data_IF_011580914724
#
_entry.id   IF_011580914724
#
_cell.length_a   1.000
_cell.length_b   1.000
_cell.length_c   1.000
_cell.angle_alpha   90.00
_cell.angle_beta   90.00
_cell.angle_gamma   90.00
#
_symmetry.space_group_name_H-M   'P 1'
#
loop_
_entity.id
_entity.type
_entity.pdbx_description
1 polymer ?
#
# COMPACT_ATOMS: atom_id res chain seq x y z
N UNK A 1 29.22 25.88 -31.40
CA UNK A 1 28.42 25.48 -33.08
C UNK A 1 26.98 25.51 -33.43
N UNK A 2 26.26 26.33 -33.71
CA UNK A 2 25.02 26.70 -33.46
C UNK A 2 23.85 26.20 -34.15
N UNK A 3 22.47 25.89 -33.22
CA UNK A 3 21.83 25.62 -34.05
C UNK A 3 20.32 26.05 -33.10
N UNK A 4 19.60 27.45 -33.42
CA UNK A 4 18.42 27.47 -33.13
C UNK A 4 17.33 26.93 -33.74
N UNK A 5 16.08 26.71 -33.50
CA UNK A 5 15.03 26.63 -34.45
C UNK A 5 13.93 27.18 -33.72
N UNK A 6 13.87 28.28 -34.12
CA UNK A 6 11.98 28.48 -34.08
C UNK A 6 11.18 28.06 -35.08
N UNK A 7 10.01 27.98 -34.50
CA UNK A 7 9.06 27.42 -35.48
C UNK A 7 8.29 28.21 -34.98
N UNK A 8 7.67 29.26 -35.02
CA UNK A 8 6.39 30.16 -34.66
C UNK A 8 5.20 29.79 -36.10
N UNK A 9 4.45 29.46 -35.00
CA UNK A 9 2.77 29.26 -36.01
C UNK A 9 2.02 29.81 -35.53
N UNK A 10 1.35 30.87 -35.98
CA UNK A 10 0.43 31.87 -35.86
C UNK A 10 -0.97 31.65 -36.76
N UNK A 11 -2.18 30.99 -36.02
CA UNK A 11 -3.33 31.14 -37.28
C UNK A 11 -4.22 31.75 -36.40
N UNK A 12 -5.13 33.06 -37.64
CA UNK A 12 -6.18 33.70 -36.78
C UNK A 12 -7.31 32.85 -36.69
N UNK A 13 -8.43 33.89 -36.12
CA UNK A 13 -9.57 33.54 -36.01
C UNK A 13 -10.78 33.69 -36.90
N UNK A 14 -11.45 33.06 -36.70
CA UNK A 14 -12.86 33.58 -37.35
C UNK A 14 -14.22 33.35 -36.46
N UNK A 15 -14.62 34.55 -36.10
CA UNK A 15 -15.86 34.94 -35.42
C UNK A 15 -17.60 34.78 -36.98
N UNK A 16 -18.08 33.85 -36.48
CA UNK A 16 -19.24 33.71 -37.13
C UNK A 16 -20.44 33.63 -36.20
N UNK A 17 -21.38 35.00 -36.18
CA UNK A 17 -22.18 35.75 -35.29
C UNK A 17 -23.41 35.61 -36.03
N UNK A 18 -24.31 34.28 -36.37
CA UNK A 18 -25.85 34.45 -36.66
C UNK A 18 -26.78 34.28 -35.71
N UNK A 19 -27.53 35.65 -35.93
CA UNK A 19 -29.12 36.13 -35.16
C UNK A 19 -29.87 34.94 -36.05
N UNK A 20 -30.84 34.38 -35.54
CA UNK A 20 -31.93 33.81 -36.15
C UNK A 20 -33.21 33.98 -35.17
N UNK A 21 -34.31 34.24 -35.51
CA UNK A 21 -35.83 34.56 -34.66
C UNK A 21 -36.47 32.89 -34.10
N UNK A 22 -37.26 33.11 -33.50
CA UNK A 22 -37.61 31.95 -32.73
C UNK A 22 -38.53 31.69 -33.76
N UNK A 23 -38.90 30.42 -33.49
CA UNK A 23 -40.99 29.58 -33.46
C UNK A 23 -40.77 28.18 -32.80
N UNK A 24 -41.63 28.31 -32.33
CA UNK A 24 -42.38 27.08 -30.97
C UNK A 24 -41.93 25.64 -31.44
N UNK A 25 -41.79 24.51 -30.74
CA UNK A 25 -43.28 23.19 -30.81
C UNK A 25 -42.65 22.23 -29.85
N UNK A 26 -43.56 22.09 -28.70
CA UNK A 26 -43.95 21.01 -28.03
C UNK A 26 -42.90 20.24 -26.82
N UNK A 27 -42.97 20.18 -25.79
CA UNK A 27 -42.28 19.28 -24.70
C UNK A 27 -42.92 17.88 -25.05
N UNK A 28 -41.40 17.01 -24.87
CA UNK A 28 -41.48 15.85 -24.38
C UNK A 28 -41.68 15.95 -22.79
N UNK A 29 -42.52 14.46 -22.69
CA UNK A 29 -42.53 13.83 -20.95
C UNK A 29 -41.54 12.85 -20.88
N UNK A 30 -41.11 12.69 -19.34
CA UNK A 30 -40.20 11.80 -18.86
C UNK A 30 -38.56 12.83 -18.73
N UNK A 31 -37.99 13.03 -17.86
CA UNK A 31 -37.65 11.39 -16.62
C UNK A 31 -37.79 12.09 -15.44
N UNK A 32 -38.66 10.80 -14.74
CA UNK A 32 -38.37 10.80 -13.02
C UNK A 32 -36.99 11.44 -12.46
N UNK A 33 -36.79 12.31 -11.39
CA UNK A 33 -35.53 12.65 -10.53
C UNK A 33 -35.24 11.10 -10.30
N UNK A 34 -33.63 10.67 -10.66
CA UNK A 34 -32.82 9.31 -10.25
C UNK A 34 -32.79 9.51 -8.73
N UNK A 35 -33.71 8.98 -8.25
CA UNK A 35 -33.34 7.82 -7.00
C UNK A 35 -32.27 8.10 -6.68
N UNK A 36 -31.71 8.55 -5.69
CA UNK A 36 -30.57 8.53 -5.41
C UNK A 36 -30.36 7.02 -4.64
N UNK A 37 -29.59 6.15 -5.09
CA UNK A 37 -29.61 4.91 -4.93
C UNK A 37 -28.93 4.55 -3.30
N UNK A 38 -29.55 4.04 -2.67
CA UNK A 38 -29.57 3.99 -1.07
C UNK A 38 -27.82 3.66 -1.11
N UNK A 39 -26.45 3.84 -0.46
CA UNK A 39 -25.72 3.18 -0.79
C UNK A 39 -25.87 2.32 0.13
N UNK A 40 -25.52 0.82 -0.40
CA UNK A 40 -25.91 -0.13 0.67
C UNK A 40 -24.61 -0.29 1.34
N UNK A 41 -24.89 -0.94 2.37
CA UNK A 41 -24.08 -0.71 3.94
C UNK A 41 -22.55 -1.70 3.31
N UNK A 42 -21.65 -0.87 2.93
CA UNK A 42 -20.80 -2.16 2.76
C UNK A 42 -20.09 -2.67 4.04
N UNK A 43 -20.48 -4.27 3.76
CA UNK A 43 -20.16 -4.84 4.98
C UNK A 43 -18.83 -5.64 4.98
N UNK A 44 -18.07 -4.92 5.33
CA UNK A 44 -16.46 -5.05 5.25
C UNK A 44 -16.03 -3.99 5.71
N UNK A 45 -14.40 -4.15 6.29
CA UNK A 45 -13.87 -2.92 6.81
C UNK A 45 -13.06 -2.44 5.14
N UNK A 46 -12.80 -0.60 5.44
CA UNK A 46 -12.26 -0.69 4.48
C UNK A 46 -10.97 -0.82 3.68
N UNK A 47 -10.16 -1.71 5.05
CA UNK A 47 -8.54 -1.97 4.72
C UNK A 47 -8.72 -3.24 4.57
N UNK A 48 -10.18 -4.77 3.85
CA UNK A 48 -10.22 -5.41 3.18
C UNK A 48 -9.06 -5.57 2.02
N UNK A 49 -9.33 -4.64 1.43
CA UNK A 49 -8.54 -4.39 -0.30
C UNK A 49 -7.38 -4.54 -0.14
N UNK A 50 -6.68 -4.64 1.17
CA UNK A 50 -5.17 -4.81 1.36
C UNK A 50 -4.90 -5.97 1.74
N UNK A 51 -5.37 -7.07 2.31
CA UNK A 51 -5.54 -7.88 3.26
C UNK A 51 -4.91 -9.10 1.95
N UNK A 52 -4.24 -10.07 2.22
CA UNK A 52 -3.50 -10.81 1.31
C UNK A 52 -1.95 -11.04 1.82
N UNK A 53 -1.38 -12.09 1.01
CA UNK A 53 0.09 -12.68 1.09
C UNK A 53 0.70 -11.78 0.03
N UNK A 54 1.96 -11.17 0.12
CA UNK A 54 2.76 -10.75 -0.47
C UNK A 54 4.27 -11.32 -0.45
N UNK A 55 5.03 -11.13 -2.01
CA UNK A 55 6.22 -11.69 -1.86
C UNK A 55 6.72 -10.87 -2.27
N UNK A 56 7.97 -10.87 -1.93
CA UNK A 56 9.86 -10.23 -2.49
C UNK A 56 10.41 -11.04 -2.44
N UNK A 57 11.15 -10.73 -4.02
CA UNK A 57 12.03 -11.96 -4.54
C UNK A 57 13.69 -11.06 -4.62
N UNK A 58 14.83 -11.02 -4.45
CA UNK A 58 15.80 -10.33 -5.20
C UNK A 58 16.46 -11.33 -6.41
N UNK A 59 16.25 -10.39 -7.52
CA UNK A 59 16.56 -10.97 -9.00
C UNK A 59 17.89 -11.90 -9.40
N UNK A 60 18.73 -10.75 -8.47
CA UNK A 60 20.12 -11.16 -8.32
C UNK A 60 20.41 -12.12 -7.32
N UNK A 61 19.66 -12.71 -6.19
CA UNK A 61 20.07 -13.30 -5.23
C UNK A 61 18.72 -14.36 -5.45
N UNK A 62 18.90 -15.94 -5.49
CA UNK A 62 17.29 -15.85 -6.12
C UNK A 62 17.07 -17.01 -5.20
N UNK A 63 18.21 -17.02 -3.58
CA UNK A 63 17.28 -17.24 -2.29
C UNK A 63 17.43 -16.28 -0.98
N UNK A 64 17.28 -14.83 -1.79
CA UNK A 64 16.86 -13.87 -0.82
C UNK A 64 15.76 -13.55 -1.34
N UNK A 65 14.86 -13.19 -0.21
CA UNK A 65 13.57 -12.44 -0.53
C UNK A 65 12.63 -12.41 0.71
N UNK A 66 11.61 -12.37 0.78
CA UNK A 66 10.09 -12.33 1.75
C UNK A 66 9.43 -12.35 2.01
N UNK A 67 8.60 -12.98 2.88
CA UNK A 67 7.00 -12.85 2.93
C UNK A 67 6.06 -11.77 3.47
N UNK A 68 4.95 -10.83 3.19
CA UNK A 68 4.39 -9.92 4.14
C UNK A 68 2.42 -10.46 3.95
N UNK A 69 2.33 -10.87 5.11
CA UNK A 69 1.14 -11.12 5.02
C UNK A 69 0.34 -9.98 5.74
N UNK A 70 -0.44 -9.36 5.90
CA UNK A 70 -1.76 -8.31 5.90
C UNK A 70 -3.16 -9.04 6.57
N UNK A 71 -3.51 -8.46 7.73
CA UNK A 71 -4.97 -8.38 8.02
C UNK A 71 -5.31 -7.16 7.96
N UNK A 72 -6.89 -7.13 7.74
CA UNK A 72 -7.13 -6.33 8.19
C UNK A 72 -7.62 -6.53 9.79
N UNK A 73 -7.81 -5.10 10.50
CA UNK A 73 -7.93 -4.74 11.63
C UNK A 73 -8.99 -3.76 12.24
N UNK A 74 -9.18 -2.93 11.31
CA UNK A 74 -10.13 -1.52 11.49
C UNK A 74 -10.14 -1.13 10.27
N UNK A 75 -11.05 0.01 9.80
CA UNK A 75 -11.17 0.18 8.70
C UNK A 75 -10.24 1.06 8.58
N UNK A 76 -9.01 1.69 9.08
CA UNK A 76 -8.05 2.50 8.89
C UNK A 76 -6.53 1.86 9.46
N UNK A 77 -6.49 0.62 9.88
CA UNK A 77 -5.44 -0.30 10.47
C UNK A 77 -5.46 -1.15 9.88
N UNK A 78 -4.14 -2.04 9.72
CA UNK A 78 -3.97 -2.94 9.24
C UNK A 78 -2.82 -3.82 10.03
N UNK A 79 -3.19 -4.79 10.54
CA UNK A 79 -1.47 -6.01 11.24
C UNK A 79 -1.01 -6.51 9.61
N UNK A 80 0.46 -5.97 10.12
CA UNK A 80 1.49 -6.48 8.92
C UNK A 80 2.50 -7.62 9.68
N UNK A 81 2.52 -9.11 9.14
CA UNK A 81 3.61 -9.66 9.65
C UNK A 81 4.02 -9.87 8.28
N UNK A 82 5.96 -9.82 8.42
CA UNK A 82 6.68 -10.04 7.97
C UNK A 82 7.71 -10.76 8.07
N UNK A 83 8.75 -11.68 6.92
CA UNK A 83 9.49 -12.51 7.57
C UNK A 83 10.32 -12.38 6.05
N UNK A 84 11.85 -12.37 5.83
CA UNK A 84 12.64 -12.00 5.25
C UNK A 84 13.67 -12.30 5.63
N UNK A 85 14.41 -13.02 4.23
CA UNK A 85 15.98 -13.46 4.28
C UNK A 85 16.84 -12.86 3.44
N UNK A 86 18.03 -12.65 3.67
CA UNK A 86 19.15 -12.44 2.93
C UNK A 86 19.54 -13.24 1.82
N UNK A 87 19.66 -14.11 1.83
CA UNK A 87 20.06 -15.30 1.35
C UNK A 87 21.27 -15.88 1.67
N UNK A 88 21.88 -16.32 0.95
CA UNK A 88 23.56 -16.75 1.28
C UNK A 88 24.96 -15.62 1.30
N UNK A 89 25.83 -16.09 1.70
CA UNK A 89 25.89 -16.92 2.49
C UNK A 89 25.70 -17.19 4.18
N UNK A 90 24.84 -16.09 4.61
CA UNK A 90 24.83 -16.09 6.19
C UNK A 90 23.70 -16.03 6.40
N UNK A 91 22.32 -16.18 5.19
CA UNK A 91 20.93 -16.24 5.92
C UNK A 91 20.32 -15.65 6.61
N UNK A 92 20.65 -14.84 7.22
CA UNK A 92 20.02 -13.64 7.53
C UNK A 92 18.63 -13.49 7.84
N UNK A 93 18.08 -13.50 8.79
CA UNK A 93 16.75 -13.60 8.87
C UNK A 93 16.31 -12.57 9.55
N UNK A 94 14.92 -11.71 9.05
CA UNK A 94 14.25 -10.75 9.90
C UNK A 94 12.81 -10.99 9.82
N UNK A 95 12.33 -10.94 11.06
CA UNK A 95 10.96 -10.75 11.05
C UNK A 95 9.84 -9.97 12.02
N UNK A 96 9.10 -9.46 11.20
CA UNK A 96 8.16 -8.38 12.01
C UNK A 96 6.60 -8.56 12.13
N UNK A 97 5.93 -8.52 13.38
CA UNK A 97 4.87 -8.19 13.55
C UNK A 97 3.86 -6.73 14.14
N UNK A 98 3.21 -6.33 13.50
CA UNK A 98 3.40 -4.68 13.95
C UNK A 98 2.00 -4.40 13.15
N UNK A 99 1.68 -2.72 13.56
CA UNK A 99 0.42 -2.25 13.09
C UNK A 99 0.77 -1.29 12.18
N UNK A 100 0.06 -1.15 10.57
CA UNK A 100 -0.03 -0.03 10.12
C UNK A 100 -1.05 0.72 9.69
N UNK A 101 -1.48 2.38 10.29
CA UNK A 101 -2.28 2.80 9.81
C UNK A 101 -2.61 3.36 8.95
N UNK A 102 -3.39 2.59 7.64
CA UNK A 102 -3.53 2.99 6.40
C UNK A 102 -4.47 4.51 6.15
N UNK A 103 -4.34 5.38 5.06
CA UNK A 103 -4.82 6.61 5.36
C UNK A 103 -4.83 6.91 3.19
N UNK A 104 -5.69 6.60 2.52
CA UNK A 104 -5.90 6.60 1.01
C UNK A 104 -4.66 6.28 0.08
N UNK A 105 -4.28 4.68 0.61
CA UNK A 105 -3.79 3.83 0.28
C UNK A 105 -2.34 3.44 0.63
N UNK A 106 -1.93 4.53 1.68
CA UNK A 106 -0.81 4.25 2.15
C UNK A 106 -0.77 4.33 3.72
N UNK A 107 -0.08 3.46 4.01
CA UNK A 107 0.16 2.95 5.09
C UNK A 107 1.40 3.30 5.96
N UNK A 108 1.87 3.59 7.01
CA UNK A 108 2.51 4.02 7.92
C UNK A 108 2.41 2.70 9.19
N UNK A 109 3.77 2.81 9.41
CA UNK A 109 3.95 1.39 10.72
C UNK A 109 5.46 2.32 11.45
N UNK A 110 5.70 3.00 12.18
CA UNK A 110 5.93 3.46 13.37
C UNK A 110 6.98 2.59 14.24
N UNK A 111 8.19 2.27 14.68
CA UNK A 111 8.66 1.50 15.42
C UNK A 111 9.38 2.50 16.45
N UNK A 112 9.49 2.31 17.78
CA UNK A 112 9.87 3.34 18.24
C UNK A 112 11.08 2.50 19.33
N UNK A 113 12.08 2.66 18.79
CA UNK A 113 13.16 2.30 19.28
C UNK A 113 14.21 3.19 20.66
N UNK A 114 13.63 2.71 21.79
CA UNK A 114 14.40 3.37 23.05
C UNK A 114 15.96 4.23 23.18
N UNK A 115 16.65 3.28 22.43
CA UNK A 115 17.89 3.57 22.39
C UNK A 115 18.32 4.69 20.90
N UNK A 116 17.85 4.65 20.39
CA UNK A 116 18.07 5.55 19.66
C UNK A 116 17.39 6.75 19.11
N UNK A 117 17.76 7.59 18.93
CA UNK A 117 17.38 9.29 18.82
C UNK A 117 16.45 9.51 17.70
N UNK A 118 16.21 8.52 16.76
CA UNK A 118 15.37 8.56 15.50
C UNK A 118 14.16 7.09 15.89
N UNK A 119 13.24 7.34 15.33
CA UNK A 119 12.24 6.40 15.34
C UNK A 119 12.68 5.48 13.97
N UNK A 120 12.06 4.63 13.52
CA UNK A 120 11.84 4.21 12.10
C UNK A 120 10.80 3.94 11.99
N UNK A 121 10.43 4.21 10.69
CA UNK A 121 9.26 4.71 10.42
C UNK A 121 9.22 3.57 8.92
N UNK A 122 8.03 3.27 8.53
CA UNK A 122 7.97 2.05 7.14
C UNK A 122 6.54 2.91 6.54
N UNK A 123 6.71 3.23 4.88
CA UNK A 123 5.85 3.47 4.66
C UNK A 123 5.52 2.64 3.82
N UNK A 124 4.04 1.85 3.46
CA UNK A 124 3.88 1.26 2.60
C UNK A 124 2.89 1.83 1.53
N UNK A 125 3.33 1.47 0.29
CA UNK A 125 1.93 1.86 -1.23
C UNK A 125 1.48 0.94 -1.25
N UNK A 126 0.22 1.16 -1.40
CA UNK A 126 -0.51 -0.10 -1.53
C UNK A 126 -0.99 0.11 -2.47
N UNK A 127 -1.12 -1.13 -3.80
CA UNK A 127 -1.53 -0.81 -5.04
C UNK A 127 -2.70 -2.67 -5.23
N UNK A 128 -3.57 -2.76 -6.19
CA UNK A 128 -4.37 -3.68 -6.59
C UNK A 128 -3.19 -5.02 -6.40
N UNK A 129 -2.46 -5.16 -7.03
CA UNK A 129 -1.55 -6.74 -6.99
C UNK A 129 -0.11 -6.43 -5.95
N UNK A 130 0.22 -5.41 -5.59
CA UNK A 130 1.84 -5.15 -4.96
C UNK A 130 1.86 -3.91 -3.92
N UNK A 131 2.35 -4.26 -3.15
CA UNK A 131 2.65 -3.22 -1.60
C UNK A 131 4.28 -2.86 -2.03
N UNK A 132 4.48 -1.72 -1.93
CA UNK A 132 5.94 -1.07 -2.05
C UNK A 132 6.22 -0.35 -0.72
N UNK A 133 6.82 -0.96 0.19
CA UNK A 133 8.24 -0.65 0.96
C UNK A 133 8.94 -0.07 1.57
N UNK A 134 9.43 1.45 2.14
CA UNK A 134 10.42 1.50 2.04
C UNK A 134 10.21 2.43 3.47
N UNK A 135 11.43 2.71 3.79
CA UNK A 135 11.51 3.26 5.05
C UNK A 135 11.61 5.06 4.59
N UNK A 136 11.12 5.19 5.81
CA UNK A 136 10.53 7.32 5.31
C UNK A 136 12.06 8.15 5.46
N UNK A 137 12.01 8.96 4.25
CA UNK A 137 13.14 9.95 4.29
C UNK A 137 12.93 10.48 5.78
N UNK A 138 14.61 10.86 6.65
CA UNK A 138 14.28 11.32 8.26
C UNK A 138 14.63 10.57 9.33
N UNK A 139 13.94 9.21 8.97
CA UNK A 139 14.21 8.46 10.06
C UNK A 139 14.91 7.66 10.42
N UNK A 140 15.37 6.60 11.27
CA UNK A 140 16.26 5.47 11.52
C UNK A 140 16.57 4.47 10.45
N UNK A 141 17.16 3.82 10.37
CA UNK A 141 17.18 2.79 9.51
C UNK A 141 16.39 1.76 9.85
N UNK A 142 15.26 1.42 9.31
CA UNK A 142 14.52 0.20 9.56
C UNK A 142 15.31 -1.13 9.42
N UNK A 143 15.86 -1.09 9.64
CA UNK A 143 17.01 -2.53 9.53
C UNK A 143 16.64 -3.86 10.28
N UNK A 144 16.95 -4.97 10.28
CA UNK A 144 16.59 -6.32 11.43
C UNK A 144 18.22 -6.53 11.65
N UNK A 145 19.06 -5.38 11.96
CA UNK A 145 20.12 -5.76 12.13
C UNK A 145 20.98 -6.27 10.60
N UNK A 146 22.28 -6.63 10.75
CA UNK A 146 23.07 -7.21 9.63
C UNK A 146 22.69 -7.25 7.94
N UNK A 147 22.57 -6.08 8.01
CA UNK A 147 21.97 -5.83 6.16
C UNK A 147 20.80 -6.13 5.70
N UNK A 148 20.27 -6.28 6.86
CA UNK A 148 18.41 -6.80 6.08
C UNK A 148 17.67 -5.65 6.35
N UNK A 149 16.80 -5.50 5.60
CA UNK A 149 16.07 -4.32 4.87
C UNK A 149 14.41 -5.23 4.31
N UNK A 150 13.52 -4.13 4.91
CA UNK A 150 12.29 -4.53 4.26
C UNK A 150 12.16 -3.98 3.29
N UNK A 151 12.74 -2.97 2.67
CA UNK A 151 12.58 -2.14 1.33
C UNK A 151 12.79 -2.85 0.23
N UNK A 152 11.31 -2.85 -0.25
CA UNK A 152 11.29 -3.50 -1.56
C UNK A 152 9.88 -3.90 -2.22
N UNK A 153 9.31 -4.07 -3.52
CA UNK A 153 8.32 -4.48 -3.91
C UNK A 153 7.94 -5.54 -3.58
N UNK A 154 6.36 -5.73 -2.80
CA UNK A 154 6.18 -7.16 -2.80
C UNK A 154 5.14 -7.22 -3.73
N UNK A 155 4.64 -8.65 -4.25
CA UNK A 155 3.91 -8.77 -5.37
C UNK A 155 2.90 -9.60 -4.70
N UNK A 156 1.13 -9.45 -4.63
CA UNK A 156 0.24 -10.03 -4.29
C UNK A 156 0.59 -11.27 -5.25
N UNK A 157 0.35 -12.38 -3.85
CA UNK A 157 0.25 -13.53 -3.97
C UNK A 157 -1.27 -14.36 -3.83
N UNK A 158 -1.37 -13.70 -3.01
CA UNK A 158 -3.15 -13.94 -2.45
C UNK A 158 -3.80 -12.79 -2.17
N UNK A 159 -5.15 -12.92 -2.53
CA UNK A 159 -6.31 -11.94 -1.93
C UNK A 159 -6.89 -12.23 -0.56
N UNK A 160 -7.08 -13.60 -0.47
CA UNK A 160 -7.57 -13.62 0.48
C UNK A 160 -7.26 -13.13 2.00
N UNK A 161 -8.31 -13.06 2.95
CA UNK A 161 -7.60 -12.65 3.98
C UNK A 161 -7.09 -13.55 5.06
N UNK A 162 -6.11 -13.66 5.49
CA UNK A 162 -5.10 -14.81 5.93
C UNK A 162 -5.78 -14.83 7.90
N UNK A 163 -5.96 -15.95 8.16
CA UNK A 163 -6.34 -16.44 9.47
C UNK A 163 -4.75 -15.98 10.23
N UNK A 164 -3.54 -16.79 9.82
CA UNK A 164 -2.80 -16.71 10.82
C UNK A 164 -1.38 -16.34 9.93
N UNK A 165 -0.41 -16.07 10.28
CA UNK A 165 1.15 -16.48 9.83
C UNK A 165 2.17 -17.02 10.20
N UNK A 166 2.93 -18.25 9.49
CA UNK A 166 4.00 -18.76 10.38
C UNK A 166 5.30 -17.99 10.58
N UNK A 167 6.19 -17.90 11.61
CA UNK A 167 7.18 -17.23 11.70
C UNK A 167 8.23 -18.15 11.04
N UNK A 168 9.74 -17.59 11.76
CA UNK A 168 10.49 -18.07 11.08
C UNK A 168 11.14 -19.40 11.81
N UNK A 169 10.49 -19.88 12.96
CA UNK A 169 10.44 -20.91 13.97
C UNK A 169 9.46 -21.74 13.36
N UNK A 170 8.57 -21.45 12.48
CA UNK A 170 7.60 -22.67 12.37
C UNK A 170 6.21 -22.32 12.78
N UNK A 171 6.30 -21.44 13.87
CA UNK A 171 5.16 -21.01 14.86
C UNK A 171 4.03 -20.45 14.23
N UNK A 172 2.85 -21.16 14.51
CA UNK A 172 1.66 -20.27 13.75
C UNK A 172 1.25 -19.28 14.90
N UNK A 173 1.00 -18.06 14.21
CA UNK A 173 0.37 -16.79 15.16
C UNK A 173 -0.91 -16.05 14.56
N UNK A 174 -2.14 -16.66 15.36
CA UNK A 174 -3.59 -16.13 14.42
C UNK A 174 -3.43 -14.39 15.04
N UNK A 175 -3.84 -14.11 13.72
CA UNK A 175 -4.13 -12.34 14.07
C UNK A 175 -5.63 -12.63 14.78
N UNK A 176 -6.72 -13.15 15.01
CA UNK A 176 -7.65 -12.34 16.11
C UNK A 176 -7.39 -12.84 17.56
N UNK A 177 -6.20 -13.74 17.44
CA UNK A 177 -5.66 -14.21 19.02
C UNK A 177 -4.42 -13.24 19.63
N UNK A 178 -3.62 -12.95 18.69
CA UNK A 178 -2.41 -12.49 18.81
C UNK A 178 -2.24 -10.99 18.67
N UNK A 179 -2.18 -9.78 19.42
CA UNK A 179 -1.85 -8.58 19.26
C UNK A 179 -0.08 -8.48 19.09
N UNK A 180 0.70 -7.59 18.10
CA UNK A 180 1.62 -6.94 18.20
C UNK A 180 2.03 -7.00 19.59
N UNK A 181 1.76 -6.61 20.08
CA UNK A 181 2.11 -6.01 21.86
C UNK A 181 2.31 -7.66 22.26
N UNK A 182 1.53 -8.30 22.46
CA UNK A 182 1.62 -9.82 22.68
C UNK A 182 2.61 -10.41 22.06
N UNK A 183 2.92 -10.35 20.84
CA UNK A 183 3.35 -11.17 20.06
C UNK A 183 5.45 -10.66 20.53
N UNK A 184 5.14 -9.45 20.51
CA UNK A 184 6.98 -8.77 20.79
C UNK A 184 7.05 -8.60 22.29
N UNK A 185 6.57 -8.82 23.25
CA UNK A 185 6.58 -8.98 24.44
C UNK A 185 7.43 -10.15 25.11
N UNK A 186 7.74 -10.86 24.07
CA UNK A 186 8.27 -12.52 24.24
C UNK A 186 9.86 -12.73 24.45
N UNK A 187 10.08 -11.55 23.79
CA UNK A 187 11.82 -10.88 23.21
C UNK A 187 12.21 -10.24 24.53
N UNK A 188 11.90 -9.46 25.38
CA UNK A 188 12.20 -8.70 26.14
C UNK A 188 12.54 -9.11 27.38
#
# INVERSE_FOLDING_TARGET
MTRLFLCTGLLLATLGACTGPADQVATPPATLPATKAAARPSTGLLTYSYAGEYQWGDPKRKEAGGTLTIYPESDSTVLLALDICNGPPAFHLGNMYRRAVVRRGVGRCTIEIKEDMLDCQFRLVFAPQSVVITTEPGHGECGFGQGISADGTYSRTSAAVPQYFTDSSGDKTFFSKTTPEKYNAVGD
#
